data_IF_657046777489
#
_entry.id   IF_657046777489
#
_cell.length_a   1.000
_cell.length_b   1.000
_cell.length_c   1.000
_cell.angle_alpha   90.00
_cell.angle_beta   90.00
_cell.angle_gamma   90.00
#
_symmetry.space_group_name_H-M   'P 1'
#
loop_
_entity.id
_entity.type
_entity.pdbx_description
1 polymer ?
#
# COMPACT_ATOMS: atom_id res chain seq x y z
N UNK A 1 10.99 2.71 30.90
CA UNK A 1 9.38 2.79 30.69
C UNK A 1 8.86 2.77 31.79
N UNK A 2 9.37 2.15 33.35
CA UNK A 2 8.71 2.12 34.61
C UNK A 2 8.44 3.69 35.06
N UNK A 3 9.31 3.99 35.32
CA UNK A 3 9.76 5.78 35.38
C UNK A 3 8.83 7.16 34.90
N UNK A 4 8.70 6.11 33.69
CA UNK A 4 7.62 6.76 32.83
C UNK A 4 6.05 6.99 33.35
N UNK A 5 5.72 5.54 33.43
CA UNK A 5 4.54 5.03 34.26
C UNK A 5 4.24 5.45 35.54
N UNK A 6 4.93 5.75 35.91
CA UNK A 6 5.52 6.64 37.39
C UNK A 6 4.93 7.78 37.37
N UNK A 7 5.20 8.43 36.94
CA UNK A 7 5.24 10.25 36.42
C UNK A 7 3.68 9.98 36.25
N UNK A 8 3.33 9.10 35.21
CA UNK A 8 1.89 9.31 34.80
C UNK A 8 0.65 9.07 36.07
N UNK A 9 1.46 7.76 37.16
CA UNK A 9 -0.06 7.89 37.86
C UNK A 9 0.45 9.36 39.17
N UNK A 10 1.74 9.89 39.02
CA UNK A 10 1.42 10.85 40.14
C UNK A 10 0.72 12.12 39.21
N UNK A 11 1.00 12.26 37.73
CA UNK A 11 0.17 13.05 37.11
C UNK A 11 -1.57 13.01 37.49
N UNK A 12 -1.80 12.04 37.34
CA UNK A 12 -3.68 11.42 37.37
C UNK A 12 -3.71 11.68 39.14
N UNK A 13 -2.90 11.69 39.99
CA UNK A 13 -3.22 11.59 41.55
C UNK A 13 -3.53 13.43 41.14
N UNK A 14 -2.13 14.36 40.83
CA UNK A 14 -2.32 15.70 40.66
C UNK A 14 -4.15 16.28 40.24
N UNK A 15 -4.34 15.35 39.18
CA UNK A 15 -5.51 15.40 38.46
C UNK A 15 -6.57 15.40 39.60
N UNK A 16 -7.12 14.31 40.46
CA UNK A 16 -7.94 13.88 41.38
C UNK A 16 -7.75 14.67 42.06
N UNK A 17 -6.56 15.24 42.55
CA UNK A 17 -6.83 16.62 43.75
C UNK A 17 -6.87 18.12 43.18
N UNK A 18 -7.33 18.65 42.04
CA UNK A 18 -7.62 19.29 41.63
C UNK A 18 -6.83 20.23 40.88
N UNK A 19 -5.47 20.21 40.76
CA UNK A 19 -4.71 21.05 40.31
C UNK A 19 -4.22 21.28 39.11
N UNK A 20 -4.02 22.07 38.79
CA UNK A 20 -4.06 22.59 37.73
C UNK A 20 -2.58 22.21 36.77
N UNK A 21 -2.41 21.94 35.00
CA UNK A 21 -1.31 21.63 34.50
C UNK A 21 -0.13 22.24 34.91
N UNK A 22 0.56 23.56 35.33
CA UNK A 22 1.31 24.55 35.82
C UNK A 22 1.88 23.65 37.50
N UNK A 23 0.75 23.10 38.16
CA UNK A 23 1.27 23.02 39.58
C UNK A 23 1.51 21.40 39.47
N UNK A 24 0.91 20.52 38.19
CA UNK A 24 1.69 19.49 38.28
C UNK A 24 2.88 18.87 37.56
N UNK A 25 2.84 20.29 36.59
CA UNK A 25 4.62 20.21 36.53
C UNK A 25 5.49 20.92 36.96
N UNK A 26 5.13 21.64 38.11
CA UNK A 26 6.06 21.47 39.22
C UNK A 26 5.99 20.73 40.03
N UNK A 27 5.35 19.81 40.86
CA UNK A 27 5.40 19.00 41.33
C UNK A 27 5.97 17.79 41.04
N UNK A 28 6.25 17.71 39.72
CA UNK A 28 6.88 16.87 38.95
C UNK A 28 8.51 16.82 38.74
N UNK A 29 8.59 17.87 38.14
CA UNK A 29 10.17 18.67 38.41
C UNK A 29 10.48 18.87 40.01
N UNK A 30 10.09 19.04 40.97
CA UNK A 30 10.21 18.51 42.24
C UNK A 30 10.52 17.59 42.81
N UNK A 31 9.97 16.20 42.29
CA UNK A 31 10.05 14.88 42.83
C UNK A 31 10.80 14.01 41.36
N UNK A 32 10.85 14.19 40.20
CA UNK A 32 11.80 13.70 39.62
C UNK A 32 13.07 14.16 38.39
N UNK A 33 13.28 15.71 39.14
CA UNK A 33 14.15 16.60 38.64
C UNK A 33 14.63 16.70 37.36
N UNK A 34 15.67 15.96 36.88
CA UNK A 34 16.16 16.03 35.35
C UNK A 34 15.74 14.84 34.23
N UNK A 35 14.66 14.08 35.43
CA UNK A 35 13.84 12.96 34.95
C UNK A 35 12.56 13.31 34.69
N UNK A 36 11.91 14.39 34.30
CA UNK A 36 10.97 14.93 34.78
C UNK A 36 10.54 14.60 33.20
N UNK A 37 9.08 14.07 33.10
CA UNK A 37 8.41 13.98 31.99
C UNK A 37 8.59 15.63 31.03
N UNK A 38 8.98 16.18 29.97
CA UNK A 38 8.56 17.32 29.38
C UNK A 38 7.17 17.94 29.05
N UNK A 39 7.20 19.05 29.65
CA UNK A 39 5.97 19.78 29.72
C UNK A 39 5.05 19.35 28.44
N UNK A 40 5.38 19.49 27.51
CA UNK A 40 4.56 18.36 26.63
C UNK A 40 3.48 17.36 26.66
N UNK A 41 4.64 16.27 27.35
CA UNK A 41 3.89 15.24 27.62
C UNK A 41 3.04 15.56 29.35
N UNK A 42 3.42 16.53 29.88
CA UNK A 42 2.46 16.12 31.06
C UNK A 42 1.22 16.85 31.05
N UNK A 43 1.67 18.20 29.96
CA UNK A 43 -0.15 18.68 29.65
C UNK A 43 -0.73 17.72 29.02
N UNK A 44 -0.43 17.13 27.79
CA UNK A 44 -0.85 15.94 26.99
C UNK A 44 -1.71 15.16 28.05
N UNK A 45 -1.00 14.45 29.03
CA UNK A 45 -1.41 13.19 30.02
C UNK A 45 -2.74 13.99 31.16
N UNK A 46 -2.21 15.20 31.31
CA UNK A 46 -3.36 16.06 32.54
C UNK A 46 -4.21 16.17 31.90
N UNK A 47 -4.49 16.78 30.45
CA UNK A 47 -6.26 16.85 29.87
C UNK A 47 -6.76 15.52 29.95
N UNK A 48 -5.66 14.56 29.18
CA UNK A 48 -6.29 13.43 29.36
C UNK A 48 -7.04 12.57 30.41
N UNK A 49 -6.28 12.93 31.62
CA UNK A 49 -7.23 12.35 32.28
C UNK A 49 -8.54 14.10 33.91
N UNK A 50 -8.38 14.20 32.92
CA UNK A 50 -8.62 15.46 32.83
C UNK A 50 -10.67 15.22 32.03
N UNK A 51 -10.14 14.67 31.02
CA UNK A 51 -10.94 14.27 30.30
C UNK A 51 -12.19 12.86 30.62
N UNK A 52 -11.48 12.57 31.68
CA UNK A 52 -11.86 10.82 31.89
C UNK A 52 -11.22 9.82 31.74
N UNK A 53 -10.50 10.00 31.25
CA UNK A 53 -9.05 8.59 31.48
C UNK A 53 -8.55 8.10 32.29
N UNK A 54 -8.56 6.63 32.78
CA UNK A 54 -8.27 6.44 33.77
C UNK A 54 -7.10 5.30 33.63
N UNK A 55 -6.75 4.80 32.34
CA UNK A 55 -5.14 4.10 32.21
C UNK A 55 -4.55 5.25 31.71
N UNK A 56 -3.01 4.53 32.40
CA UNK A 56 -1.52 5.44 32.77
C UNK A 56 -1.15 4.34 31.58
N UNK A 57 -1.40 3.39 30.65
CA UNK A 57 -0.62 2.64 30.00
C UNK A 57 -0.99 3.86 28.71
N UNK A 58 0.29 3.63 27.81
CA UNK A 58 0.09 3.98 26.00
C UNK A 58 -1.40 3.39 25.75
N UNK A 59 -2.13 3.80 24.90
CA UNK A 59 -2.78 3.16 24.13
C UNK A 59 -1.97 2.44 23.21
N UNK A 60 -3.14 1.46 22.79
CA UNK A 60 -2.53 0.51 21.28
C UNK A 60 -2.27 1.76 21.09
N UNK A 61 -0.86 1.10 20.30
CA UNK A 61 -0.56 1.73 19.03
C UNK A 61 -1.55 1.22 17.52
N UNK A 62 -1.64 2.12 16.99
CA UNK A 62 -2.43 2.37 15.68
C UNK A 62 -1.12 1.43 14.66
N UNK A 63 -0.74 0.18 14.82
CA UNK A 63 -0.09 -0.55 13.51
C UNK A 63 -0.07 -0.13 12.15
N UNK A 64 0.55 -0.66 11.78
CA UNK A 64 0.52 -0.23 10.17
C UNK A 64 -0.88 -1.38 9.63
N UNK A 65 -2.12 -1.71 9.39
CA UNK A 65 -2.52 -2.46 8.64
C UNK A 65 -2.11 -2.87 7.56
N UNK A 66 -1.70 -4.71 7.19
CA UNK A 66 -1.38 -5.15 6.08
C UNK A 66 -2.05 -5.37 5.67
N UNK A 67 -2.07 -5.03 4.67
CA UNK A 67 -3.41 -5.44 3.79
C UNK A 67 -2.72 -6.85 3.05
N UNK A 68 -1.69 -7.43 3.07
CA UNK A 68 -1.05 -8.48 2.99
C UNK A 68 -1.32 -9.50 3.51
N UNK A 69 -1.97 -8.92 4.83
CA UNK A 69 -2.45 -10.57 5.85
C UNK A 69 -4.04 -9.92 5.98
N UNK A 70 -4.95 -10.28 5.02
CA UNK A 70 -6.51 -10.51 5.31
C UNK A 70 -6.56 -11.84 5.10
N UNK A 71 -7.66 -12.14 5.99
CA UNK A 71 -8.26 -13.15 6.41
C UNK A 71 -8.12 -14.29 5.00
N UNK A 72 -8.48 -13.50 4.11
CA UNK A 72 -8.75 -13.79 3.10
C UNK A 72 -7.72 -14.49 2.04
N UNK A 73 -6.76 -13.76 2.48
CA UNK A 73 -5.48 -14.26 1.80
C UNK A 73 -4.58 -15.19 2.47
N UNK A 74 -5.22 -14.98 4.23
CA UNK A 74 -4.00 -16.03 4.98
C UNK A 74 -4.68 -17.53 4.24
N UNK A 75 -6.27 -17.60 4.18
CA UNK A 75 -6.76 -18.69 4.11
C UNK A 75 -6.59 -19.26 2.79
N UNK A 76 -6.52 -18.38 2.05
CA UNK A 76 -5.76 -18.96 0.71
C UNK A 76 -4.45 -19.96 0.45
N UNK A 77 -3.70 -18.92 1.05
CA UNK A 77 -2.56 -19.23 1.52
C UNK A 77 -2.61 -20.73 2.13
N UNK A 78 -3.28 -20.77 3.38
CA UNK A 78 -3.73 -21.95 4.84
C UNK A 78 -3.75 -22.85 3.68
N UNK A 79 -5.02 -22.61 2.82
CA UNK A 79 -5.80 -23.87 1.91
C UNK A 79 -4.52 -24.73 1.01
N UNK A 80 -3.57 -23.79 0.48
CA UNK A 80 -2.81 -24.11 -0.68
C UNK A 80 -1.51 -25.14 -0.13
N UNK A 81 -1.21 -24.56 1.66
CA UNK A 81 -0.31 -25.50 2.08
C UNK A 81 -1.05 -26.37 2.56
N UNK A 82 -2.18 -26.20 2.78
CA UNK A 82 -2.84 -28.13 3.21
C UNK A 82 -2.89 -29.27 2.42
N UNK A 83 -3.24 -28.59 0.78
CA UNK A 83 -3.23 -29.02 0.08
C UNK A 83 -2.04 -29.88 -0.63
N UNK A 84 -0.63 -29.09 -0.14
CA UNK A 84 0.31 -29.45 -0.48
C UNK A 84 1.77 -28.43 0.42
N UNK A 85 1.85 -29.21 1.27
CA UNK A 85 3.25 -28.72 2.45
C UNK A 85 4.58 -28.28 1.72
N UNK A 86 5.07 -29.12 0.73
CA UNK A 86 6.37 -28.90 0.25
C UNK A 86 6.37 -27.74 -0.45
N UNK A 87 4.98 -26.57 -0.83
CA UNK A 87 5.50 -25.79 -1.70
C UNK A 87 6.33 -24.97 -0.83
N UNK A 88 7.10 -23.78 -2.16
CA UNK A 88 8.19 -23.08 -1.59
C UNK A 88 7.53 -22.41 -2.16
N UNK A 89 7.92 -20.58 -1.41
CA UNK A 89 7.16 -19.20 -1.59
C UNK A 89 6.98 -18.89 -2.96
N UNK A 90 8.04 -19.31 -3.56
CA UNK A 90 8.60 -18.93 -5.00
C UNK A 90 7.32 -19.70 -5.80
N UNK A 91 6.50 -21.37 -5.69
CA UNK A 91 5.64 -22.09 -6.14
C UNK A 91 3.86 -21.12 -4.87
N UNK A 92 3.90 -21.09 -4.02
CA UNK A 92 2.82 -20.54 -3.57
C UNK A 92 2.54 -19.12 -4.65
N UNK A 93 3.78 -18.19 -4.87
CA UNK A 93 3.87 -17.07 -5.63
C UNK A 93 3.02 -16.83 -7.15
N UNK A 94 3.50 -17.89 -7.95
CA UNK A 94 3.00 -18.28 -8.89
C UNK A 94 1.71 -18.83 -9.24
N UNK A 95 1.03 -20.14 -7.96
CA UNK A 95 0.26 -20.30 -8.10
C UNK A 95 -0.99 -19.00 -7.97
N UNK A 96 -0.66 -18.37 -6.72
CA UNK A 96 -1.53 -17.04 -6.19
C UNK A 96 -1.90 -16.34 -7.34
N UNK A 97 -0.80 -16.08 -7.96
CA UNK A 97 -1.04 -15.08 -9.19
C UNK A 97 -1.56 -16.10 -10.54
N UNK A 98 -1.66 -17.22 -11.01
CA UNK A 98 -2.44 -17.81 -11.57
C UNK A 98 -4.01 -18.17 -11.33
N UNK A 99 -4.36 -17.90 -9.93
CA UNK A 99 -5.76 -17.41 -9.49
C UNK A 99 -6.26 -16.16 -9.62
N UNK A 100 -4.99 -14.98 -9.94
CA UNK A 100 -5.41 -13.50 -9.79
C UNK A 100 -6.22 -13.31 -11.39
N UNK A 101 -4.88 -14.48 -12.57
CA UNK A 101 -5.46 -13.76 -13.71
C UNK A 101 -6.76 -14.93 -14.42
N UNK A 102 -6.92 -15.77 -13.62
CA UNK A 102 -8.50 -16.47 -13.66
C UNK A 102 -9.07 -15.82 -13.17
N UNK A 103 -9.27 -14.96 -12.24
CA UNK A 103 -10.34 -13.76 -11.66
C UNK A 103 -10.64 -12.93 -12.54
N UNK A 104 -9.16 -12.22 -12.90
CA UNK A 104 -9.50 -11.29 -14.25
C UNK A 104 -9.99 -11.20 -15.62
N UNK A 105 -9.91 -12.71 -16.01
CA UNK A 105 -10.34 -13.44 -17.50
C UNK A 105 -11.91 -13.63 -17.21
N UNK A 106 -12.38 -14.25 -15.79
CA UNK A 106 -13.63 -13.91 -15.66
C UNK A 106 -14.33 -12.72 -15.68
N UNK A 107 -13.59 -11.89 -14.93
CA UNK A 107 -14.40 -10.58 -14.85
C UNK A 107 -14.59 -9.68 -16.36
N UNK A 108 -13.19 -9.84 -17.28
CA UNK A 108 -13.39 -9.64 -18.73
C UNK A 108 -14.60 -10.38 -19.68
N UNK A 109 -14.28 -11.51 -19.07
CA UNK A 109 -15.57 -11.96 -20.20
C UNK A 109 -17.28 -11.96 -19.52
N UNK A 110 -17.07 -11.32 -18.23
CA UNK A 110 -18.99 -11.01 -17.87
C UNK A 110 -19.05 -9.22 -18.12
N UNK A 111 -17.84 -8.63 -17.85
CA UNK A 111 -18.07 -7.23 -17.86
C UNK A 111 -17.16 -6.64 -18.93
N UNK A 112 -16.95 -7.31 -20.05
CA UNK A 112 -16.14 -6.62 -21.35
C UNK A 112 -16.28 -7.56 -22.55
N UNK A 113 -18.00 -7.91 -22.47
CA UNK A 113 -18.47 -8.88 -23.77
C UNK A 113 -17.85 -8.62 -25.21
N UNK A 114 -17.85 -7.58 -25.23
CA UNK A 114 -17.75 -6.64 -26.57
C UNK A 114 -16.50 -7.72 -26.96
N UNK A 115 -15.09 -7.29 -25.93
CA UNK A 115 -14.04 -7.48 -26.18
C UNK A 115 -13.24 -8.54 -26.18
N UNK A 116 -14.16 -9.58 -25.33
CA UNK A 116 -14.16 -11.08 -25.28
C UNK A 116 -14.91 -11.59 -26.17
N UNK A 117 -15.79 -11.36 -27.17
CA UNK A 117 -16.03 -11.55 -28.24
C UNK A 117 -15.18 -11.66 -29.44
N UNK A 118 -14.42 -10.67 -29.33
CA UNK A 118 -13.55 -10.38 -30.89
C UNK A 118 -11.95 -10.95 -30.17
N UNK A 119 -11.80 -11.36 -28.77
CA UNK A 119 -10.54 -11.54 -28.50
C UNK A 119 -9.77 -10.54 -29.19
N UNK A 120 -10.11 -9.46 -28.52
CA UNK A 120 -9.62 -8.06 -28.80
C UNK A 120 -8.67 -7.58 -27.43
N UNK A 121 -8.71 -7.73 -26.38
CA UNK A 121 -8.24 -7.60 -25.52
C UNK A 121 -6.59 -8.12 -25.30
N UNK A 122 -6.25 -7.16 -24.49
CA UNK A 122 -4.25 -7.26 -24.44
C UNK A 122 -4.61 -7.49 -23.08
N UNK A 123 -3.27 -8.08 -22.58
CA UNK A 123 -2.79 -8.62 -21.14
C UNK A 123 -1.15 -7.39 -20.83
N UNK A 124 -1.56 -6.39 -20.01
CA UNK A 124 0.01 -5.93 -19.84
C UNK A 124 0.26 -6.53 -18.67
N UNK A 125 1.93 -7.05 -18.19
CA UNK A 125 2.14 -7.41 -17.15
C UNK A 125 3.52 -6.70 -16.73
N UNK A 126 4.43 -7.23 -15.95
CA UNK A 126 5.91 -7.42 -15.72
C UNK A 126 6.21 -8.37 -15.10
N UNK A 127 7.58 -8.67 -15.71
CA UNK A 127 8.39 -9.57 -15.68
C UNK A 127 8.55 -10.38 -14.75
N UNK A 128 8.09 -10.12 -13.64
CA UNK A 128 7.92 -10.66 -12.43
C UNK A 128 8.12 -12.15 -12.19
N UNK A 129 9.09 -12.94 -11.38
CA UNK A 129 9.37 -14.27 -11.32
C UNK A 129 7.70 -14.79 -11.51
N UNK A 130 7.14 -14.76 -10.84
CA UNK A 130 5.81 -14.86 -10.71
C UNK A 130 4.52 -14.96 -12.01
N UNK A 131 5.30 -14.32 -12.80
CA UNK A 131 4.07 -13.64 -13.60
C UNK A 131 4.85 -14.20 -15.20
N UNK A 132 6.27 -14.65 -15.55
CA UNK A 132 7.36 -15.30 -16.54
C UNK A 132 7.41 -16.54 -15.74
N UNK A 133 6.69 -17.27 -14.96
CA UNK A 133 6.63 -18.98 -14.71
C UNK A 133 6.22 -19.53 -15.83
N UNK A 134 6.50 -20.74 -16.09
CA UNK A 134 5.95 -21.50 -16.60
C UNK A 134 4.23 -22.17 -16.86
N UNK A 135 4.12 -22.01 -16.26
CA UNK A 135 2.40 -22.38 -15.70
C UNK A 135 1.71 -21.08 -15.78
N UNK A 136 2.07 -20.33 -15.82
CA UNK A 136 1.04 -18.84 -16.48
C UNK A 136 0.95 -18.55 -17.41
N UNK A 137 2.60 -18.73 -18.86
CA UNK A 137 2.93 -18.77 -20.24
C UNK A 137 2.29 -20.07 -20.66
N UNK A 138 2.14 -21.17 -20.30
CA UNK A 138 1.31 -22.18 -20.59
C UNK A 138 -0.63 -22.03 -20.90
N UNK A 139 -0.83 -21.47 -19.30
CA UNK A 139 -2.24 -20.87 -19.26
C UNK A 139 -2.67 -19.85 -20.33
N UNK A 140 -1.80 -18.82 -20.20
CA UNK A 140 -2.30 -18.03 -21.14
C UNK A 140 -2.31 -18.11 -22.72
N UNK A 141 -1.25 -19.19 -23.02
CA UNK A 141 -1.39 -19.74 -24.50
C UNK A 141 -2.32 -21.09 -24.74
N UNK A 142 -2.68 -21.49 -23.76
CA UNK A 142 -3.66 -22.24 -23.99
C UNK A 142 -4.97 -21.82 -24.18
N UNK A 143 -4.97 -20.20 -23.40
CA UNK A 143 -6.22 -19.31 -23.02
C UNK A 143 -6.49 -18.61 -24.42
N UNK A 144 -5.57 -18.57 -25.32
CA UNK A 144 -5.00 -17.71 -26.64
C UNK A 144 -5.35 -16.07 -26.08
N UNK A 145 -4.80 -16.14 -24.95
CA UNK A 145 -4.60 -14.50 -24.44
C UNK A 145 -3.43 -13.74 -25.16
N UNK A 146 -4.50 -12.98 -25.52
CA UNK A 146 -3.16 -11.76 -26.36
C UNK A 146 -2.04 -10.42 -25.53
N UNK A 147 -0.92 -10.77 -25.08
CA UNK A 147 -0.11 -10.11 -24.08
C UNK A 147 0.63 -9.32 -24.70
N UNK A 148 1.73 -8.15 -24.42
CA UNK A 148 2.27 -7.20 -24.55
C UNK A 148 3.59 -7.49 -23.73
N UNK A 149 4.69 -7.66 -24.73
CA UNK A 149 5.82 -8.35 -23.89
C UNK A 149 6.70 -6.67 -23.21
N UNK A 150 6.90 -6.78 -21.50
CA UNK A 150 7.50 -6.15 -20.82
C UNK A 150 8.96 -6.06 -21.19
N UNK A 151 9.73 -5.12 -21.15
CA UNK A 151 11.37 -5.28 -21.45
C UNK A 151 11.91 -5.01 -20.18
N UNK A 152 12.89 -5.37 -19.92
CA UNK A 152 13.33 -6.07 -18.44
C UNK A 152 14.04 -4.65 -17.52
N UNK A 153 13.41 -4.68 -16.62
CA UNK A 153 13.49 -3.26 -15.60
C UNK A 153 13.43 -1.74 -16.35
N UNK A 154 11.93 -2.27 -16.69
CA UNK A 154 11.57 -0.55 -17.47
C UNK A 154 10.31 -0.30 -16.94
N UNK A 155 10.41 0.31 -15.61
CA UNK A 155 9.46 0.45 -15.18
C UNK A 155 8.53 1.81 -15.53
N UNK A 156 9.55 2.53 -16.46
CA UNK A 156 9.29 4.15 -16.92
C UNK A 156 8.22 3.52 -18.46
N UNK A 157 7.86 2.65 -18.83
CA UNK A 157 7.57 1.60 -19.92
C UNK A 157 6.18 1.00 -19.54
N UNK A 158 6.24 0.77 -18.36
CA UNK A 158 4.83 0.52 -17.55
C UNK A 158 3.85 1.34 -16.75
N UNK A 159 2.78 1.36 -17.67
CA UNK A 159 1.42 2.44 -16.64
C UNK A 159 0.76 2.40 -15.54
N UNK A 160 1.39 1.11 -14.93
CA UNK A 160 1.08 0.83 -14.09
C UNK A 160 2.10 2.20 -12.86
N UNK A 161 3.13 1.80 -13.02
CA UNK A 161 4.55 2.25 -12.22
C UNK A 161 4.70 3.78 -12.32
N UNK A 162 4.64 4.30 -13.54
CA UNK A 162 4.84 6.20 -14.04
C UNK A 162 3.42 6.49 -14.18
N UNK A 163 1.85 5.66 -13.92
CA UNK A 163 0.89 6.67 -13.60
C UNK A 163 0.06 6.14 -12.62
N UNK A 164 -0.56 4.67 -12.81
CA UNK A 164 -1.60 4.43 -11.62
C UNK A 164 -1.23 4.46 -9.99
N UNK A 165 0.02 3.91 -9.72
CA UNK A 165 0.23 3.84 -8.31
C UNK A 165 0.58 5.43 -7.90
N UNK A 166 1.08 6.04 -8.90
CA UNK A 166 1.38 7.34 -8.59
C UNK A 166 0.38 8.36 -7.92
N UNK A 167 -1.18 8.12 -8.95
CA UNK A 167 -2.24 8.47 -8.29
C UNK A 167 -2.99 8.09 -6.98
N UNK A 168 -2.67 6.71 -7.14
CA UNK A 168 -3.20 6.52 -5.97
C UNK A 168 -2.46 6.11 -4.89
N UNK A 169 -1.38 6.76 -4.65
CA UNK A 169 -0.81 6.35 -3.42
C UNK A 169 -0.66 7.98 -3.24
N UNK A 170 -0.42 9.09 -4.02
CA UNK A 170 -0.87 10.66 -3.57
C UNK A 170 -1.21 11.17 -2.64
N UNK A 171 -2.97 10.81 -2.42
CA UNK A 171 -4.04 10.74 -2.00
C UNK A 171 -3.99 9.73 -0.54
N UNK A 172 -3.30 8.92 -0.58
CA UNK A 172 -3.03 8.02 0.63
C UNK A 172 -1.70 8.51 1.51
N UNK A 173 -0.97 9.65 0.98
CA UNK A 173 0.15 9.58 1.72
C UNK A 173 -0.06 10.04 2.94
N UNK A 174 0.91 10.06 3.80
CA UNK A 174 0.45 10.49 5.52
C UNK A 174 -0.59 9.97 6.27
N UNK A 175 -2.00 9.79 5.66
CA UNK A 175 -2.49 8.98 6.45
C UNK A 175 -2.38 7.58 6.87
N UNK A 176 -3.06 7.41 8.04
CA UNK A 176 -3.09 6.14 8.84
C UNK A 176 -4.58 5.36 8.76
N UNK A 177 -4.33 4.15 8.30
CA UNK A 177 -5.51 3.42 8.25
C UNK A 177 -5.82 2.80 9.04
N UNK A 178 -7.00 1.89 9.20
CA UNK A 178 -7.39 0.67 10.49
C UNK A 178 -7.96 0.03 8.72
N UNK A 179 -8.40 0.60 7.74
CA UNK A 179 -8.40 -0.47 6.29
C UNK A 179 -7.79 0.27 5.07
N UNK A 180 -7.01 -0.15 4.69
CA UNK A 180 -6.32 0.30 3.45
C UNK A 180 -6.84 0.01 2.19
N UNK A 181 -7.67 -1.16 1.58
CA UNK A 181 -8.17 -1.22 0.50
C UNK A 181 -9.55 -0.03 0.10
N UNK A 182 -10.58 -0.22 1.16
CA UNK A 182 -11.71 0.67 0.05
C UNK A 182 -10.78 2.19 0.27
N UNK A 183 -10.28 2.81 0.79
CA UNK A 183 -9.40 3.88 0.48
C UNK A 183 -8.59 3.58 -0.73
N UNK A 184 -7.74 2.86 -1.14
CA UNK A 184 -7.18 2.62 -2.18
C UNK A 184 -8.33 2.11 -3.78
N UNK A 185 -9.37 1.75 -3.53
CA UNK A 185 -10.81 1.58 -4.40
C UNK A 185 -11.33 3.20 -4.52
N UNK A 186 -11.57 3.62 -3.36
CA UNK A 186 -11.87 4.87 -3.89
C UNK A 186 -11.06 6.21 -4.72
N UNK A 187 -9.63 5.91 -4.02
CA UNK A 187 -8.89 6.37 -4.94
C UNK A 187 -8.63 6.04 -6.60
N UNK A 188 -8.55 5.17 -6.58
CA UNK A 188 -8.94 3.90 -8.14
C UNK A 188 -10.13 4.97 -9.21
N UNK A 189 -11.42 4.70 -8.22
CA UNK A 189 -12.10 4.97 -8.80
C UNK A 189 -12.47 6.46 -9.05
N UNK A 190 -11.27 7.52 -8.25
CA UNK A 190 -11.62 8.95 -8.50
C UNK A 190 -10.97 9.31 -9.77
N UNK A 191 -10.01 8.47 -10.16
CA UNK A 191 -9.10 8.41 -11.27
C UNK A 191 -10.29 8.36 -12.91
N UNK A 192 -10.43 9.99 -13.49
CA UNK A 192 -11.17 9.92 -14.88
C UNK A 192 -10.67 9.18 -15.74
N UNK A 193 -12.03 8.76 -16.70
CA UNK A 193 -11.47 8.39 -18.02
C UNK A 193 -10.86 8.84 -18.61
N UNK A 194 -11.17 10.08 -18.82
CA UNK A 194 -9.92 11.44 -19.51
C UNK A 194 -8.05 10.63 -19.35
N UNK A 195 -8.10 10.91 -18.16
CA UNK A 195 -6.44 11.00 -17.11
C UNK A 195 -6.01 9.07 -17.55
N UNK A 196 -7.06 8.69 -17.73
CA UNK A 196 -6.83 6.80 -18.67
C UNK A 196 -6.54 7.07 -19.88
N UNK A 197 -6.88 7.42 -20.59
CA UNK A 197 -6.44 8.04 -21.91
C UNK A 197 -5.68 8.21 -22.04
N UNK A 198 -5.45 9.84 -21.65
CA UNK A 198 -3.95 10.19 -21.56
C UNK A 198 -2.87 9.67 -21.01
N UNK A 199 -2.75 8.43 -20.13
CA UNK A 199 -1.93 7.12 -19.94
C UNK A 199 -1.30 6.91 -21.04
N UNK A 200 -2.38 6.21 -21.76
CA UNK A 200 -2.29 5.01 -23.12
C UNK A 200 -1.42 6.06 -24.21
N UNK A 201 -2.20 7.36 -24.29
CA UNK A 201 -1.39 8.21 -24.88
C UNK A 201 -0.22 8.22 -25.06
N UNK A 202 0.33 9.25 -23.87
CA UNK A 202 1.69 9.11 -22.93
C UNK A 202 2.59 7.86 -23.63
N UNK A 203 1.83 6.73 -23.30
CA UNK A 203 2.57 5.37 -23.07
C UNK A 203 3.11 4.87 -24.56
N UNK A 204 2.29 5.20 -25.56
CA UNK A 204 2.36 5.11 -26.73
C UNK A 204 3.83 6.29 -27.07
N UNK A 205 3.81 7.54 -26.64
CA UNK A 205 5.03 8.53 -26.72
C UNK A 205 6.21 8.26 -25.86
N UNK A 206 6.08 6.78 -25.35
CA UNK A 206 7.44 6.73 -24.35
C UNK A 206 8.01 5.20 -25.27
N UNK A 207 7.12 4.70 -25.85
CA UNK A 207 7.78 3.45 -26.25
C UNK A 207 8.63 4.24 -27.71
N UNK A 208 7.98 5.33 -28.32
CA UNK A 208 9.11 5.99 -29.63
C UNK A 208 10.31 6.70 -28.72
N UNK A 209 10.10 7.00 -27.45
CA UNK A 209 11.40 8.04 -26.90
C UNK A 209 12.15 6.60 -26.88
N UNK A 210 11.72 5.77 -26.38
CA UNK A 210 12.83 4.45 -25.94
C UNK A 210 13.52 4.05 -27.33
N UNK A 211 12.37 4.12 -28.05
CA UNK A 211 13.38 3.56 -29.80
C UNK A 211 14.25 5.22 -29.66
N UNK A 212 14.05 6.20 -30.01
CA UNK A 212 14.97 7.19 -30.04
C UNK A 212 16.45 7.30 -29.39
N UNK A 213 16.56 6.79 -27.97
CA UNK A 213 17.39 6.71 -27.07
C UNK A 213 18.14 5.34 -27.32
N UNK A 214 17.73 4.77 -28.29
CA UNK A 214 18.14 3.19 -28.18
C UNK A 214 18.32 2.35 -26.95
N UNK A 215 16.90 2.49 -26.61
CA UNK A 215 16.98 1.88 -25.59
C UNK A 215 17.43 2.42 -23.67
N UNK A 216 17.83 3.17 -23.63
CA UNK A 216 18.45 4.00 -22.40
C UNK A 216 17.22 4.76 -21.76
N UNK A 217 17.05 5.20 -20.18
CA UNK A 217 16.33 5.55 -19.49
C UNK A 217 16.22 7.32 -20.10
N UNK A 218 15.16 7.80 -20.44
CA UNK A 218 14.94 8.79 -20.40
C UNK A 218 14.20 10.36 -19.77
N UNK A 219 13.57 9.19 -18.62
CA UNK A 219 12.94 10.18 -17.35
C UNK A 219 14.56 10.48 -15.89
N UNK A 220 14.76 11.33 -16.39
CA UNK A 220 15.84 12.51 -15.26
C UNK A 220 16.62 13.90 -16.34
N UNK A 221 16.47 14.91 -16.56
CA UNK A 221 17.15 15.76 -16.51
C UNK A 221 16.97 15.85 -18.32
N UNK A 222 15.65 16.88 -18.55
CA UNK A 222 15.72 17.76 -19.75
C UNK A 222 16.53 16.87 -21.00
N UNK A 223 15.76 16.24 -21.54
CA UNK A 223 15.49 15.79 -22.87
C UNK A 223 14.08 16.53 -23.54
N UNK A 224 14.65 18.20 -23.66
CA UNK A 224 13.59 18.30 -24.76
C UNK A 224 13.75 17.84 -26.22
N UNK A 225 13.35 17.04 -26.66
CA UNK A 225 13.11 17.16 -28.77
C UNK A 225 12.02 17.75 -29.04
N UNK A 226 13.12 18.91 -29.61
CA UNK A 226 12.16 20.11 -30.33
C UNK A 226 11.80 19.18 -31.66
N UNK A 227 10.23 19.18 -32.01
CA UNK A 227 9.95 19.00 -33.45
C UNK A 227 9.20 17.83 -33.13
#
# INVERSE_FOLDING_TARGET
MELNLQQRVCIKFCVKNGFNGAKTLEMLGNCFGSDALKKTIVYEWHERFRSGRESVEDDERSGRPSISKTDENINKVREMLINNRKLTIRELNKEYYLGVIRRLREAIRQKRKDLWANNSWILHHDNALSHSAIIIREFLTKNETNTIQQPSNSPDMTPCDFFLFDRVKKPLRGTRFNRRMEKSKTALMAISTIEFQKCFESWIKRWHKCVAVDGEYFEGDNITFDE
#
